data_IF_280070507016
#
_entry.id   IF_280070507016
#
_cell.length_a   1.000
_cell.length_b   1.000
_cell.length_c   1.000
_cell.angle_alpha   90.00
_cell.angle_beta   90.00
_cell.angle_gamma   90.00
#
_symmetry.space_group_name_H-M   'P 1'
#
loop_
_entity.id
_entity.type
_entity.pdbx_description
1 polymer ?
#
# COMPACT_ATOMS: atom_id res chain seq x y z
N UNK A 1 -6.46 14.46 -47.87
CA UNK A 1 -5.11 14.87 -48.13
C UNK A 1 -4.15 14.99 -47.32
N UNK A 2 -3.04 14.05 -47.60
CA UNK A 2 -2.76 13.01 -46.80
C UNK A 2 -1.33 14.10 -46.52
N UNK A 3 -0.55 13.83 -45.28
CA UNK A 3 0.69 13.90 -44.87
C UNK A 3 0.76 13.15 -43.63
N UNK A 4 1.93 11.66 -44.09
CA UNK A 4 2.74 11.01 -42.83
C UNK A 4 3.12 11.38 -42.89
N UNK A 5 4.24 11.38 -41.62
CA UNK A 5 5.66 11.97 -41.61
C UNK A 5 6.40 10.41 -40.83
N UNK A 6 8.00 10.14 -41.79
CA UNK A 6 8.29 8.98 -41.73
C UNK A 6 9.46 8.96 -40.59
N UNK A 7 9.73 8.33 -39.82
CA UNK A 7 11.40 6.99 -39.96
C UNK A 7 12.26 7.63 -39.23
N UNK A 8 12.49 7.45 -38.19
CA UNK A 8 14.18 7.83 -38.20
C UNK A 8 14.58 6.35 -37.43
N UNK A 9 15.71 5.82 -38.38
CA UNK A 9 16.18 4.23 -37.63
C UNK A 9 17.03 4.63 -38.06
N UNK A 10 18.25 4.46 -36.47
CA UNK A 10 19.74 4.80 -36.46
C UNK A 10 19.55 3.83 -34.62
N UNK A 11 20.66 2.92 -34.74
CA UNK A 11 21.55 2.04 -35.32
C UNK A 11 22.44 0.95 -34.29
N UNK A 12 22.56 0.26 -34.66
CA UNK A 12 23.75 -1.06 -33.82
C UNK A 12 24.96 -0.45 -33.63
N UNK A 13 25.96 -0.77 -32.56
CA UNK A 13 26.82 -0.85 -31.99
C UNK A 13 27.15 -1.21 -30.59
N UNK A 14 27.07 -2.38 -30.21
CA UNK A 14 28.14 -3.75 -30.29
C UNK A 14 29.61 -3.32 -29.55
N UNK A 15 29.81 -4.41 -29.11
CA UNK A 15 31.16 -4.31 -27.84
C UNK A 15 31.85 -3.56 -27.29
N UNK A 16 31.98 -3.76 -25.88
CA UNK A 16 33.60 -4.25 -25.50
C UNK A 16 33.62 -5.18 -24.56
N UNK A 17 33.55 -6.47 -24.19
CA UNK A 17 33.91 -6.99 -23.10
C UNK A 17 35.66 -6.64 -22.96
N UNK A 18 35.94 -6.45 -21.57
CA UNK A 18 37.21 -6.44 -21.55
C UNK A 18 37.40 -6.93 -19.82
N UNK A 19 38.27 -8.40 -19.95
CA UNK A 19 38.70 -8.89 -19.22
C UNK A 19 39.79 -8.22 -18.70
N UNK A 20 40.06 -8.26 -17.33
CA UNK A 20 41.41 -8.05 -16.93
C UNK A 20 41.36 -8.47 -15.54
N UNK A 21 42.39 -9.89 -15.51
CA UNK A 21 42.70 -10.51 -14.31
C UNK A 21 43.84 -10.12 -13.52
N UNK A 22 44.05 -10.22 -12.25
CA UNK A 22 45.26 -11.31 -11.48
C UNK A 22 45.48 -10.24 -10.01
N UNK A 23 45.79 -11.63 -9.19
CA UNK A 23 46.34 -11.48 -7.91
C UNK A 23 45.84 -11.34 -6.54
N UNK A 24 45.14 -11.93 -6.08
CA UNK A 24 46.09 -13.08 -5.26
C UNK A 24 46.34 -12.62 -3.47
N UNK A 25 45.85 -13.10 -2.71
CA UNK A 25 46.35 -13.41 -1.64
C UNK A 25 45.18 -14.03 -0.08
N UNK A 26 45.98 -15.43 0.64
CA UNK A 26 45.53 -16.20 0.42
C UNK A 26 44.15 -16.06 2.03
N UNK A 27 44.21 -17.65 2.15
CA UNK A 27 43.53 -17.89 3.88
C UNK A 27 41.74 -18.10 4.10
N UNK A 28 41.16 -18.72 4.47
CA UNK A 28 41.73 -20.79 5.27
C UNK A 28 40.58 -20.79 5.12
N UNK A 29 40.59 -22.69 5.07
CA UNK A 29 39.47 -23.52 4.82
C UNK A 29 38.84 -23.78 5.87
N UNK A 30 37.32 -23.83 5.74
CA UNK A 30 36.59 -24.51 6.99
C UNK A 30 35.66 -25.04 5.91
N UNK A 31 35.60 -26.49 5.57
CA UNK A 31 35.00 -27.64 4.79
C UNK A 31 33.61 -28.27 5.71
N UNK A 32 32.64 -27.97 5.13
CA UNK A 32 31.30 -29.40 5.80
C UNK A 32 30.48 -29.11 4.69
N UNK A 33 30.64 -30.14 4.00
CA UNK A 33 28.76 -30.46 3.44
C UNK A 33 28.61 -31.12 4.05
N UNK A 34 27.31 -30.63 4.20
CA UNK A 34 26.04 -32.12 4.76
C UNK A 34 24.74 -31.93 3.68
N UNK A 35 24.54 -32.72 3.17
CA UNK A 35 23.32 -32.85 2.04
C UNK A 35 22.68 -34.25 2.11
N UNK A 36 21.48 -33.60 2.80
CA UNK A 36 20.85 -35.16 3.13
C UNK A 36 19.23 -34.29 3.09
N UNK A 37 18.43 -34.90 1.51
CA UNK A 37 17.14 -34.72 1.55
C UNK A 37 16.36 -36.66 1.80
N UNK A 38 15.85 -36.44 2.39
CA UNK A 38 14.73 -37.60 2.02
C UNK A 38 13.41 -36.94 1.91
N UNK A 39 12.56 -36.78 0.44
CA UNK A 39 11.29 -37.03 0.54
C UNK A 39 9.89 -36.34 1.44
N UNK A 40 8.66 -35.75 1.13
CA UNK A 40 7.57 -35.06 1.61
C UNK A 40 6.59 -36.38 2.13
N UNK A 41 6.12 -35.90 2.79
CA UNK A 41 4.59 -36.61 3.32
C UNK A 41 3.89 -35.14 3.12
N UNK A 42 2.18 -35.44 2.65
CA UNK A 42 1.78 -34.46 2.53
C UNK A 42 0.49 -34.89 4.28
N UNK A 43 0.66 -33.61 5.00
CA UNK A 43 -0.44 -33.79 6.18
C UNK A 43 -1.05 -32.26 5.93
N UNK A 44 -2.61 -32.50 5.21
CA UNK A 44 -3.19 -31.14 5.42
C UNK A 44 -3.61 -30.55 6.58
N UNK A 45 -3.05 -29.31 6.87
CA UNK A 45 -3.52 -28.27 7.58
C UNK A 45 -3.79 -27.11 7.39
N UNK A 46 -5.31 -26.75 6.91
CA UNK A 46 -5.50 -25.70 6.91
C UNK A 46 -5.34 -24.63 7.61
N UNK A 47 -3.97 -23.65 7.85
CA UNK A 47 -4.22 -22.59 8.63
C UNK A 47 -3.16 -21.51 7.95
N UNK A 48 -4.30 -20.45 7.84
CA UNK A 48 -3.73 -19.44 7.01
C UNK A 48 -2.36 -18.86 7.56
N UNK A 49 -1.34 -18.81 6.77
CA UNK A 49 0.16 -18.41 6.77
C UNK A 49 -0.45 -16.82 7.04
N UNK A 50 -0.70 -15.99 8.51
CA UNK A 50 -0.64 -15.11 9.03
C UNK A 50 1.07 -14.40 8.79
N UNK A 51 1.92 -14.77 7.49
CA UNK A 51 2.94 -14.25 7.50
C UNK A 51 2.87 -12.88 8.25
N UNK A 52 4.10 -12.85 9.06
CA UNK A 52 4.51 -11.73 10.03
C UNK A 52 4.99 -10.14 9.22
N UNK A 53 3.92 -9.87 8.39
CA UNK A 53 3.83 -8.57 8.22
C UNK A 53 4.43 -7.57 9.03
N UNK A 54 5.67 -7.22 8.97
CA UNK A 54 6.14 -5.85 9.77
C UNK A 54 4.71 -5.08 10.09
N UNK A 55 3.87 -5.18 10.88
CA UNK A 55 1.87 -5.30 10.90
C UNK A 55 1.75 -3.49 11.43
N UNK A 56 2.71 -2.77 11.29
CA UNK A 56 2.41 -1.42 10.59
C UNK A 56 1.67 -1.23 9.87
N UNK A 57 0.25 -0.78 10.32
CA UNK A 57 -0.65 0.11 9.27
C UNK A 57 -1.13 1.92 9.56
N UNK A 58 -1.28 2.23 8.70
CA UNK A 58 -1.87 4.05 9.11
C UNK A 58 -3.33 3.58 9.88
N UNK A 59 -2.71 4.69 10.64
CA UNK A 59 -3.95 4.74 11.69
C UNK A 59 -5.23 5.70 11.71
N UNK A 60 -6.20 5.58 11.46
CA UNK A 60 -7.21 7.01 11.13
C UNK A 60 -7.32 6.79 12.94
N UNK A 61 -6.98 8.22 13.14
CA UNK A 61 -6.95 8.46 15.11
C UNK A 61 -8.25 9.71 15.01
N UNK A 62 -9.11 10.14 13.85
CA UNK A 62 -9.74 11.47 13.76
C UNK A 62 -10.83 11.14 12.60
N UNK A 63 -11.85 11.51 12.78
CA UNK A 63 -12.80 11.85 11.39
C UNK A 63 -14.19 12.29 11.59
N UNK A 64 -14.49 13.31 10.75
CA UNK A 64 -15.57 14.21 10.49
C UNK A 64 -16.12 14.23 9.72
N UNK A 65 -17.76 14.45 9.56
CA UNK A 65 -18.88 14.47 8.40
C UNK A 65 -19.36 15.33 8.68
N UNK A 66 -19.40 16.24 6.96
CA UNK A 66 -19.77 17.54 7.08
C UNK A 66 -20.87 17.51 5.84
N UNK A 67 -22.56 17.69 5.95
CA UNK A 67 -23.25 18.11 4.94
C UNK A 67 -22.82 18.83 4.02
N UNK A 68 -23.02 18.33 2.60
CA UNK A 68 -23.19 19.22 1.47
C UNK A 68 -24.10 18.69 0.25
N UNK A 69 -25.27 19.53 0.57
CA UNK A 69 -26.37 19.39 0.03
C UNK A 69 -26.70 17.88 0.04
N UNK A 70 -26.99 16.97 -1.08
CA UNK A 70 -27.53 15.55 -0.81
C UNK A 70 -25.98 14.27 -0.43
N UNK A 71 -25.16 15.15 -0.48
CA UNK A 71 -24.08 14.36 -0.07
C UNK A 71 -23.03 14.52 1.06
N UNK A 72 -21.92 13.72 1.60
CA UNK A 72 -21.15 14.28 2.45
C UNK A 72 -19.21 14.57 2.23
N UNK A 73 -19.00 15.37 3.27
CA UNK A 73 -17.36 15.73 3.07
C UNK A 73 -16.76 15.22 4.20
N UNK A 74 -16.21 13.68 3.72
CA UNK A 74 -15.30 12.83 5.42
C UNK A 74 -13.85 13.25 5.55
N UNK A 75 -14.00 14.39 6.30
CA UNK A 75 -12.50 14.85 6.44
C UNK A 75 -12.08 13.37 7.66
N UNK A 76 -10.60 13.06 7.27
CA UNK A 76 -10.04 12.18 7.75
C UNK A 76 -8.37 12.17 8.24
N UNK A 77 -8.08 12.43 9.52
CA UNK A 77 -7.00 12.38 9.79
C UNK A 77 -6.31 11.30 10.36
N UNK A 78 -5.06 11.12 9.49
CA UNK A 78 -4.45 9.93 9.48
C UNK A 78 -2.91 9.88 10.63
N UNK A 79 -2.59 8.83 10.93
CA UNK A 79 -1.15 8.76 11.56
C UNK A 79 -0.30 7.63 10.71
N UNK A 80 0.44 7.60 10.27
CA UNK A 80 1.44 6.70 9.97
C UNK A 80 2.98 6.56 10.47
N UNK A 81 2.87 5.13 10.55
CA UNK A 81 4.62 4.61 11.15
C UNK A 81 5.67 5.13 10.16
N UNK A 82 5.42 5.08 8.95
CA UNK A 82 6.51 5.92 7.79
C UNK A 82 7.12 6.96 7.89
N UNK A 83 8.37 7.04 8.21
CA UNK A 83 9.02 8.56 7.64
C UNK A 83 10.01 8.39 6.11
N UNK A 84 9.17 7.78 5.19
CA UNK A 84 9.97 8.11 4.04
C UNK A 84 8.85 7.85 3.01
N UNK A 85 9.38 8.08 1.74
CA UNK A 85 8.74 8.11 0.37
C UNK A 85 8.67 6.84 0.08
N UNK A 86 9.17 5.67 0.51
CA UNK A 86 9.10 4.30 -0.40
C UNK A 86 7.67 3.35 0.07
N UNK A 87 7.06 3.73 1.64
CA UNK A 87 5.86 2.91 2.24
C UNK A 87 5.14 4.44 2.57
N UNK A 88 4.14 4.92 2.33
CA UNK A 88 3.02 5.51 2.83
C UNK A 88 1.60 5.15 2.97
N UNK A 89 0.65 5.65 3.40
CA UNK A 89 -0.74 5.19 3.67
C UNK A 89 -1.42 5.56 2.18
N UNK A 90 -1.61 5.05 1.45
CA UNK A 90 -2.15 5.11 -0.18
C UNK A 90 -3.40 5.63 -0.21
N UNK A 91 -4.77 5.25 0.48
CA UNK A 91 -6.00 5.54 0.63
C UNK A 91 -6.69 5.33 2.01
N UNK A 92 -7.54 6.30 2.21
CA UNK A 92 -9.06 5.82 3.01
C UNK A 92 -9.91 5.70 2.17
N UNK A 93 -11.29 4.59 3.07
CA UNK A 93 -12.40 4.44 2.73
C UNK A 93 -13.08 4.97 3.92
N UNK A 94 -14.77 5.11 3.32
CA UNK A 94 -15.76 5.35 4.13
C UNK A 94 -16.45 3.45 3.87
N UNK A 95 -16.74 2.82 5.17
CA UNK A 95 -17.27 1.20 4.79
C UNK A 95 -18.58 1.87 5.59
N UNK A 96 -20.17 1.32 5.21
CA UNK A 96 -21.35 0.68 5.84
C UNK A 96 -21.32 -0.44 6.90
N UNK A 97 -21.92 -0.03 7.44
CA UNK A 97 -22.17 -1.34 8.76
C UNK A 97 -22.28 -3.17 8.16
N UNK A 98 -22.72 -3.12 7.08
CA UNK A 98 -22.56 -4.33 6.27
C UNK A 98 -21.14 -4.99 5.50
N UNK A 99 -20.23 -3.91 5.85
CA UNK A 99 -18.77 -4.01 5.03
C UNK A 99 -19.11 -3.11 3.54
N UNK A 100 -19.61 -2.71 2.99
CA UNK A 100 -19.84 -2.06 1.63
C UNK A 100 -19.67 -0.89 1.79
N UNK A 101 -18.06 -0.76 0.84
CA UNK A 101 -17.30 0.58 0.77
C UNK A 101 -18.37 1.37 -0.35
N UNK A 102 -18.44 3.08 0.32
CA UNK A 102 -19.54 3.85 0.39
C UNK A 102 -18.33 4.79 -0.36
N UNK A 103 -17.30 4.87 -0.48
CA UNK A 103 -16.17 5.63 -1.04
C UNK A 103 -14.42 6.00 -0.26
N UNK A 104 -13.84 6.32 -1.43
CA UNK A 104 -12.47 5.77 -1.42
C UNK A 104 -12.15 7.27 -2.12
N UNK A 105 -10.67 7.85 -1.00
CA UNK A 105 -9.92 8.51 -1.18
C UNK A 105 -8.17 8.30 -1.12
N UNK A 106 -8.31 8.57 -2.46
CA UNK A 106 -6.32 8.30 -3.03
C UNK A 106 -5.50 9.00 -2.60
N UNK A 107 -4.05 8.53 -2.04
CA UNK A 107 -2.88 9.59 -1.69
C UNK A 107 -2.35 9.09 -3.00
N UNK A 108 -1.52 10.03 -3.71
CA UNK A 108 -0.77 9.94 -4.39
C UNK A 108 0.98 10.08 -3.98
N UNK A 109 1.18 10.47 -2.86
CA UNK A 109 2.48 10.58 -2.30
C UNK A 109 2.07 10.79 -1.20
N UNK A 110 3.44 10.88 -0.45
CA UNK A 110 4.04 10.58 0.74
C UNK A 110 3.32 10.98 1.68
N UNK A 111 3.67 11.39 3.46
CA UNK A 111 3.64 12.75 3.80
C UNK A 111 4.12 11.85 5.07
N UNK A 112 5.48 11.54 4.98
CA UNK A 112 6.17 11.55 6.10
C UNK A 112 6.52 12.80 7.22
N UNK A 113 6.65 14.05 6.21
CA UNK A 113 6.87 15.13 6.69
C UNK A 113 5.58 16.06 7.45
N UNK A 114 4.58 15.33 7.35
CA UNK A 114 3.62 16.37 7.63
C UNK A 114 2.52 14.78 8.90
N UNK A 115 2.99 14.35 9.14
CA UNK A 115 2.45 13.15 9.90
C UNK A 115 2.04 13.92 11.36
N UNK A 116 0.65 13.92 11.93
CA UNK A 116 -0.67 13.43 11.66
C UNK A 116 -1.34 14.15 10.11
N UNK A 117 -1.54 13.43 9.30
CA UNK A 117 -2.64 14.65 8.29
C UNK A 117 -3.81 14.38 7.58
N UNK A 118 -4.48 15.72 7.48
CA UNK A 118 -6.00 15.33 7.18
C UNK A 118 -6.36 15.58 5.90
N UNK A 119 -7.13 14.90 5.15
CA UNK A 119 -7.38 14.84 4.11
C UNK A 119 -9.16 14.50 3.66
N UNK A 120 -9.80 14.88 2.82
CA UNK A 120 -11.22 14.87 2.63
C UNK A 120 -11.25 14.30 1.55
N UNK A 121 -12.25 13.30 1.36
CA UNK A 121 -13.18 12.32 0.56
C UNK A 121 -14.70 13.68 0.63
N UNK A 122 -14.70 14.18 -0.87
CA UNK A 122 -15.52 14.49 -0.81
C UNK A 122 -16.96 13.58 -1.79
N UNK A 123 -18.63 14.77 -2.09
CA UNK A 123 -19.34 13.43 -2.90
C UNK A 123 -19.55 12.06 -2.15
N UNK A 124 -19.24 11.85 -0.98
CA UNK A 124 -19.55 10.82 -0.34
C UNK A 124 -21.12 10.95 -0.20
N UNK A 125 -22.01 9.69 -0.74
CA UNK A 125 -22.91 9.10 -0.61
C UNK A 125 -23.72 8.16 0.57
N UNK A 126 -24.51 8.41 1.44
CA UNK A 126 -24.84 7.48 2.35
C UNK A 126 -25.86 7.56 2.49
N UNK A 127 -26.54 5.85 2.08
CA UNK A 127 -27.55 5.82 1.93
C UNK A 127 -28.28 5.70 3.32
N UNK A 128 -30.16 6.12 3.30
CA UNK A 128 -30.73 6.11 4.34
C UNK A 128 -30.93 5.37 5.18
N UNK A 129 -31.04 5.43 6.22
CA UNK A 129 -31.32 4.69 6.77
C UNK A 129 -29.11 3.72 8.06
N UNK A 130 -28.29 4.26 7.08
CA UNK A 130 -27.37 4.60 7.70
C UNK A 130 -26.75 5.33 9.21
N UNK A 131 -26.94 5.24 9.82
CA UNK A 131 -26.53 5.92 11.21
C UNK A 131 -24.93 5.86 11.67
N UNK A 132 -23.95 5.13 11.13
CA UNK A 132 -22.86 5.30 11.48
C UNK A 132 -21.74 4.72 10.22
N UNK A 133 -21.12 5.02 10.17
CA UNK A 133 -19.97 4.83 9.49
C UNK A 133 -18.81 4.53 9.99
N UNK A 134 -17.63 3.31 9.20
CA UNK A 134 -16.60 3.32 9.59
C UNK A 134 -15.13 3.96 8.71
N UNK A 135 -14.55 4.34 9.22
CA UNK A 135 -13.34 5.14 8.47
C UNK A 135 -11.74 4.32 8.14
N UNK A 136 -11.06 4.10 7.46
CA UNK A 136 -10.11 2.72 7.60
C UNK A 136 -8.84 3.45 6.72
N UNK A 137 -7.98 3.23 6.87
CA UNK A 137 -6.87 3.43 6.67
C UNK A 137 -5.76 2.29 5.69
N UNK A 138 -5.20 2.93 4.50
CA UNK A 138 -4.77 2.10 3.92
C UNK A 138 -3.51 2.01 3.53
N UNK A 139 -2.30 0.91 4.21
CA UNK A 139 -0.97 1.07 3.83
C UNK A 139 -0.87 0.82 2.36
N UNK A 140 -0.10 1.25 1.34
CA UNK A 140 0.68 0.79 0.06
C UNK A 140 0.91 -0.44 0.12
N UNK A 141 1.43 -1.07 0.83
CA UNK A 141 2.65 -2.29 0.45
C UNK A 141 1.54 -3.88 0.98
N UNK A 142 0.48 -3.21 2.16
CA UNK A 142 0.48 -4.46 2.84
C UNK A 142 -1.66 -4.15 2.57
N UNK A 143 -2.14 -3.00 2.33
CA UNK A 143 -3.42 -3.29 1.78
C UNK A 143 -4.29 -2.21 3.41
N UNK A 144 -5.36 -2.68 3.82
CA UNK A 144 -5.88 -2.00 4.69
C UNK A 144 -5.59 -2.66 6.26
N UNK A 145 -5.72 -1.98 6.95
CA UNK A 145 -5.30 -2.46 8.48
C UNK A 145 -5.47 -0.90 9.28
N UNK A 146 -4.67 -1.54 10.79
CA UNK A 146 -4.61 -0.72 11.60
C UNK A 146 -6.05 0.16 12.27
N UNK A 147 -5.81 1.20 12.78
CA UNK A 147 -6.80 1.67 13.91
C UNK A 147 -7.74 2.79 12.80
N UNK A 148 -8.85 1.88 13.52
CA UNK A 148 -10.67 2.70 12.57
C UNK A 148 -11.33 3.74 13.18
N UNK A 149 -11.97 4.45 12.62
CA UNK A 149 -12.83 5.70 13.36
C UNK A 149 -13.98 5.14 12.65
N UNK A 150 -15.21 4.52 13.90
CA UNK A 150 -16.40 5.05 13.88
C UNK A 150 -16.74 6.58 13.59
N UNK A 151 -18.07 7.12 12.74
CA UNK A 151 -18.23 8.26 13.06
C UNK A 151 -20.07 8.20 12.61
N UNK A 152 -20.62 8.72 13.37
CA UNK A 152 -21.94 8.75 13.58
C UNK A 152 -22.68 10.01 12.33
N UNK A 153 -23.53 9.59 12.01
CA UNK A 153 -24.17 10.10 10.53
C UNK A 153 -24.94 11.70 11.27
N UNK A 154 -24.98 13.15 11.14
CA UNK A 154 -25.51 13.67 11.85
C UNK A 154 -26.79 14.31 11.18
N UNK A 155 -27.34 14.73 11.66
CA UNK A 155 -29.16 14.54 11.48
C UNK A 155 -29.04 15.42 10.67
#
# INVERSE_FOLDING_TARGET
MVQRTAIGVRGVLLCVVLLLTAAACADDMESSSESASPTPTPSSEAGAAADDVDGSFPDVIDADLERSGDTWTLSATISSPYDSPERYADAFRAVAPDGTELGLRVLTHDHANEQPFTRSLTGLVIPDGIEEITVEGRDLANGWGGQTVTVAIPD
#
